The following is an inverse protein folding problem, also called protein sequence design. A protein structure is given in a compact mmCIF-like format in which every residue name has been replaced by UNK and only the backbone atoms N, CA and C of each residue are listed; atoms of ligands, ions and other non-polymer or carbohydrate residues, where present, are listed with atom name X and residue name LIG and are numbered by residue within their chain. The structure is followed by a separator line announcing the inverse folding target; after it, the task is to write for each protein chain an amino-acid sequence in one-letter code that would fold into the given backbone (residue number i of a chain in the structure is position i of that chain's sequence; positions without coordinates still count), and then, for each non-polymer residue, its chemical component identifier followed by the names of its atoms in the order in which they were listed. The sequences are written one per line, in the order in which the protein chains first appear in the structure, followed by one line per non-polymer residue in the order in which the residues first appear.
data_IF_448591190258
#
_entry.id   IF_448591190258
#
_cell.length_a   1.000
_cell.length_b   1.000
_cell.length_c   1.000
_cell.angle_alpha   90.00
_cell.angle_beta   90.00
_cell.angle_gamma   90.00
#
_symmetry.space_group_name_H-M   'P 1'
#
loop_
_entity.id
_entity.type
_entity.pdbx_description
1 polymer ?
#
# COMPACT_ATOMS: atom_id res chain seq x y z
N UNK A 1 -23.00 3.00 -19.55
CA UNK A 1 -22.00 2.69 -19.12
C UNK A 1 -22.17 2.59 -17.43
N UNK A 2 -22.06 1.48 -16.88
CA UNK A 2 -22.18 1.12 -15.30
C UNK A 2 -20.61 1.43 -14.50
N UNK A 3 -20.96 2.47 -13.48
CA UNK A 3 -19.53 3.17 -12.37
C UNK A 3 -18.98 1.96 -12.06
N UNK A 4 -17.94 1.12 -11.96
CA UNK A 4 -17.07 0.20 -11.39
C UNK A 4 -16.12 0.84 -10.43
N UNK A 5 -16.82 0.76 -9.01
CA UNK A 5 -16.06 1.63 -7.53
C UNK A 5 -14.95 0.63 -7.57
N UNK A 6 -13.58 1.25 -7.23
CA UNK A 6 -12.19 0.68 -6.67
C UNK A 6 -12.16 -0.46 -5.36
N UNK A 7 -12.93 -0.50 -4.76
CA UNK A 7 -13.54 -1.50 -3.53
C UNK A 7 -12.32 -1.81 -2.60
N UNK A 8 -12.46 -3.04 -2.53
CA UNK A 8 -10.90 -3.41 -1.38
C UNK A 8 -10.21 -3.29 -2.63
N UNK A 9 -9.69 -3.67 -3.83
CA UNK A 9 -8.80 -3.50 -4.22
C UNK A 9 -7.63 -2.81 -4.08
N UNK A 10 -7.48 -1.39 -3.75
CA UNK A 10 -7.17 -0.53 -3.28
C UNK A 10 -6.33 -0.78 -1.70
N UNK A 11 -7.05 -1.49 -0.91
CA UNK A 11 -6.20 -1.74 0.44
C UNK A 11 -5.71 -3.04 0.63
N UNK A 12 -5.61 -3.74 -0.66
CA UNK A 12 -5.45 -5.26 -0.38
C UNK A 12 -4.08 -4.53 -1.96
N UNK A 13 -3.47 -3.66 -2.48
CA UNK A 13 -2.38 -3.72 -2.75
C UNK A 13 -1.53 -2.95 -2.02
N UNK A 14 -2.05 -2.00 -0.62
CA UNK A 14 -1.44 -1.62 0.03
C UNK A 14 -0.63 -2.08 0.74
N UNK A 15 -1.43 -3.34 1.22
CA UNK A 15 -1.23 -4.16 2.16
C UNK A 15 0.21 -5.42 1.36
N UNK A 16 0.19 -5.38 0.11
CA UNK A 16 1.41 -6.14 -0.59
C UNK A 16 2.44 -5.46 -0.41
N UNK A 17 2.80 -4.03 -0.07
CA UNK A 17 3.66 -2.90 -0.38
C UNK A 17 4.50 -2.92 1.07
N UNK A 18 3.24 -2.97 2.47
CA UNK A 18 3.71 -2.93 3.52
C UNK A 18 4.05 -4.12 4.30
N UNK A 19 3.95 -5.38 3.70
CA UNK A 19 4.21 -6.15 3.57
C UNK A 19 5.98 -6.61 3.46
N UNK A 20 6.23 -6.17 1.98
CA UNK A 20 7.04 -6.10 1.37
C UNK A 20 8.65 -5.05 2.11
N UNK A 21 7.39 -3.82 2.65
CA UNK A 21 8.82 -3.26 3.23
C UNK A 21 9.00 -3.48 5.06
N UNK A 22 8.54 -4.35 5.68
CA UNK A 22 8.76 -4.52 6.65
C UNK A 22 10.16 -4.75 6.94
N UNK A 23 10.55 -3.98 8.22
CA UNK A 23 11.77 -4.04 8.51
C UNK A 23 12.87 -2.58 8.05
N UNK A 24 11.95 -1.89 7.68
CA UNK A 24 12.18 -0.22 6.76
C UNK A 24 12.54 0.49 8.15
N UNK A 25 12.88 1.38 8.28
CA UNK A 25 13.23 2.59 9.45
C UNK A 25 12.17 3.28 9.76
N UNK A 26 11.33 3.51 10.60
CA UNK A 26 10.73 4.92 10.55
C UNK A 26 9.01 4.49 10.12
N UNK A 27 8.97 5.41 9.30
CA UNK A 27 7.69 6.08 7.72
C UNK A 27 8.01 4.96 7.07
N UNK A 28 9.09 4.06 6.42
CA UNK A 28 9.35 3.33 5.66
C UNK A 28 8.21 2.13 5.40
N UNK A 29 8.48 1.85 6.86
CA UNK A 29 7.02 0.70 6.98
C UNK A 29 6.09 0.54 7.42
N UNK A 30 5.51 1.70 7.54
CA UNK A 30 3.83 2.07 8.17
C UNK A 30 3.28 2.62 7.09
N UNK A 31 3.94 3.67 5.85
CA UNK A 31 3.16 4.55 5.56
C UNK A 31 3.56 4.09 3.93
N UNK A 32 2.48 3.73 3.25
CA UNK A 32 2.35 3.04 1.67
C UNK A 32 2.86 4.04 0.77
N UNK A 33 3.22 5.20 0.86
CA UNK A 33 3.50 6.14 -0.14
C UNK A 33 4.98 5.93 -0.12
N UNK A 34 5.74 6.65 1.54
CA UNK A 34 6.97 6.27 1.64
C UNK A 34 7.66 4.77 1.57
N UNK A 35 6.93 4.05 1.62
CA UNK A 35 7.35 2.15 1.83
C UNK A 35 7.49 2.20 -0.39
N UNK A 36 6.65 2.92 -0.61
CA UNK A 36 6.47 2.43 -2.39
C UNK A 36 7.93 3.15 -2.87
N UNK A 37 8.27 4.27 -2.00
CA UNK A 37 9.24 5.31 -2.48
C UNK A 37 10.82 4.82 -1.84
N UNK A 38 10.58 4.15 -0.95
CA UNK A 38 12.00 3.30 -0.15
C UNK A 38 12.09 1.85 -0.93
#
# INVERSE_FOLDING_TARGET
MARVKRGTTKKRRHKKILKAAKGYYGARSRCYRTAKQA
#
